data_IF_871247299263
#
_entry.id   IF_871247299263
#
_cell.length_a   1.000
_cell.length_b   1.000
_cell.length_c   1.000
_cell.angle_alpha   90.00
_cell.angle_beta   90.00
_cell.angle_gamma   90.00
#
_symmetry.space_group_name_H-M   'P 1'
#
loop_
_entity.id
_entity.type
_entity.pdbx_description
1 polymer ?
#
# COMPACT_ATOMS: atom_id res chain seq x y z
N UNK A 1 24.41 -11.24 7.00
CA UNK A 1 23.63 -11.87 6.31
C UNK A 1 22.65 -13.17 6.86
N UNK A 2 21.31 -13.57 7.07
CA UNK A 2 21.41 -14.78 7.19
C UNK A 2 21.25 -15.90 6.03
N UNK A 3 22.11 -17.35 6.14
CA UNK A 3 22.14 -18.11 4.73
C UNK A 3 20.76 -18.64 4.35
N UNK A 4 19.67 -18.70 5.18
CA UNK A 4 18.40 -19.16 5.48
C UNK A 4 17.42 -18.19 4.35
N UNK A 5 17.73 -16.80 4.30
CA UNK A 5 17.32 -15.97 3.68
C UNK A 5 17.60 -15.53 2.31
N UNK A 6 16.80 -15.39 1.10
CA UNK A 6 17.47 -15.16 0.06
C UNK A 6 17.11 -13.39 -0.17
N UNK A 7 18.31 -12.79 0.10
CA UNK A 7 18.14 -11.06 0.08
C UNK A 7 17.91 -10.48 -1.54
N UNK A 8 17.20 -11.79 -2.68
CA UNK A 8 16.63 -11.67 -4.06
C UNK A 8 15.25 -11.09 -4.05
N UNK A 9 14.58 -11.92 -3.25
CA UNK A 9 13.31 -12.32 -3.06
C UNK A 9 12.72 -11.84 -1.57
N UNK A 10 12.95 -10.11 -1.42
CA UNK A 10 11.94 -9.37 -0.52
C UNK A 10 11.22 -8.71 -0.81
N UNK A 11 9.97 -9.04 0.29
CA UNK A 11 8.87 -8.52 0.61
C UNK A 11 8.75 -7.65 1.30
N UNK A 12 7.59 -6.53 1.42
CA UNK A 12 7.57 -5.86 2.78
C UNK A 12 5.89 -5.91 2.84
N UNK A 13 5.41 -5.97 3.87
CA UNK A 13 3.88 -5.55 4.17
C UNK A 13 3.71 -5.01 5.59
N UNK A 14 2.62 -4.85 5.80
CA UNK A 14 1.80 -4.06 6.58
C UNK A 14 0.65 -3.47 6.85
N UNK A 15 -0.40 -3.57 7.86
CA UNK A 15 -1.12 -2.63 8.55
C UNK A 15 -1.06 -1.33 9.12
N UNK A 16 -1.51 -0.01 8.97
CA UNK A 16 -1.81 1.19 9.45
C UNK A 16 -0.65 1.49 9.62
N UNK A 17 0.33 2.02 10.38
CA UNK A 17 1.68 3.16 10.80
C UNK A 17 2.81 1.40 9.93
N UNK A 18 2.69 0.13 9.93
CA UNK A 18 3.03 -0.56 9.06
C UNK A 18 2.97 -0.58 7.79
N UNK A 19 1.68 -0.31 7.53
CA UNK A 19 1.49 0.27 6.08
C UNK A 19 1.77 1.44 5.56
N UNK A 20 2.01 2.59 6.49
CA UNK A 20 2.92 3.68 6.37
C UNK A 20 4.16 3.27 5.52
N UNK A 21 4.98 2.71 6.60
CA UNK A 21 6.07 2.19 5.98
C UNK A 21 6.46 1.31 5.26
N UNK A 22 5.45 0.42 4.62
CA UNK A 22 5.68 -0.13 3.72
C UNK A 22 5.72 0.71 2.12
N UNK A 23 4.61 1.22 2.35
CA UNK A 23 3.85 2.17 1.04
C UNK A 23 5.15 3.47 0.74
N UNK A 24 5.69 4.17 1.96
CA UNK A 24 7.17 4.88 1.52
C UNK A 24 8.43 3.98 1.37
N UNK A 25 8.92 2.87 1.94
CA UNK A 25 9.84 2.17 2.04
C UNK A 25 9.74 1.09 0.45
N UNK A 26 8.79 1.11 -0.19
CA UNK A 26 8.55 0.07 -1.17
C UNK A 26 8.93 1.44 -2.51
N UNK A 27 8.32 2.52 -2.27
CA UNK A 27 8.07 3.60 -3.05
C UNK A 27 10.05 3.89 -3.13
N UNK A 28 10.67 3.87 -2.53
CA UNK A 28 12.20 4.01 -2.09
C UNK A 28 13.29 2.81 -2.56
N UNK A 29 12.66 1.91 -2.47
CA UNK A 29 13.93 0.83 -2.18
C UNK A 29 13.43 -0.30 -3.20
N UNK A 30 14.18 0.12 -4.27
CA UNK A 30 14.10 -0.98 -5.54
C UNK A 30 13.90 -2.59 -5.12
N UNK A 31 15.06 -3.09 -4.04
CA UNK A 31 15.24 -4.13 -3.67
C UNK A 31 13.78 -4.80 -3.06
N UNK A 32 13.15 -4.37 -2.53
CA UNK A 32 11.14 -4.50 -2.21
C UNK A 32 10.96 -5.11 -3.41
N UNK A 33 10.68 -6.20 -3.49
CA UNK A 33 9.81 -7.02 -4.84
C UNK A 33 8.47 -7.27 -4.71
N UNK A 34 7.80 -7.50 -3.71
CA UNK A 34 6.69 -7.28 -3.68
C UNK A 34 5.66 -5.99 -2.43
N UNK A 35 4.82 -4.81 -2.57
CA UNK A 35 5.04 -4.88 -1.27
C UNK A 35 3.12 -5.41 -0.83
N UNK A 36 2.54 -5.06 0.21
CA UNK A 36 1.39 -5.56 0.54
C UNK A 36 1.12 -4.51 1.43
N UNK A 37 0.00 -3.70 1.91
CA UNK A 37 -0.68 -2.19 2.20
C UNK A 37 -1.69 -2.52 3.20
N UNK A 38 -2.21 -2.84 4.00
CA UNK A 38 -3.25 -3.01 4.84
C UNK A 38 -3.69 -1.60 5.49
N UNK A 39 -4.70 -1.25 5.39
CA UNK A 39 -5.74 -0.54 6.28
C UNK A 39 -4.61 0.54 6.24
N UNK A 40 -4.06 1.07 5.23
CA UNK A 40 -3.26 2.76 4.77
C UNK A 40 -3.65 3.46 3.88
N UNK A 41 -3.97 2.91 2.39
CA UNK A 41 -4.12 3.41 1.11
C UNK A 41 -5.54 4.59 1.26
N UNK A 42 -5.36 5.59 1.59
CA UNK A 42 -6.47 6.54 1.49
C UNK A 42 -5.95 8.01 0.91
N UNK A 43 -6.79 9.18 0.59
CA UNK A 43 -5.96 10.54 0.61
C UNK A 43 -5.22 10.90 2.06
N UNK A 44 -4.60 11.85 1.61
CA UNK A 44 -3.91 12.54 2.85
C UNK A 44 -4.72 13.08 3.84
N UNK A 45 -5.68 14.22 2.79
CA UNK A 45 -6.84 15.28 3.23
C UNK A 45 -8.14 13.89 4.04
N UNK A 46 -8.27 12.69 3.70
CA UNK A 46 -9.70 12.24 4.21
C UNK A 46 -9.12 11.59 5.26
N UNK A 47 -8.06 10.99 4.96
CA UNK A 47 -7.67 10.54 6.53
C UNK A 47 -6.82 10.96 7.30
N UNK A 48 -5.16 11.66 7.00
CA UNK A 48 -4.19 12.53 8.22
C UNK A 48 -4.41 13.27 8.52
N UNK A 49 -5.15 14.03 7.84
CA UNK A 49 -5.50 15.88 8.09
C UNK A 49 -6.97 15.30 8.62
N UNK A 50 -8.10 15.13 8.81
CA UNK A 50 -9.33 14.97 8.89
C UNK A 50 -9.56 14.35 10.60
N UNK A 51 -7.71 13.89 11.09
CA UNK A 51 -8.56 12.75 12.10
C UNK A 51 -7.12 12.52 13.03
N UNK A 52 -6.95 12.08 14.05
CA UNK A 52 -6.13 12.16 15.00
C UNK A 52 -5.15 11.04 14.82
N UNK A 53 -3.95 10.80 14.11
CA UNK A 53 -2.80 10.14 13.50
C UNK A 53 -1.79 10.32 14.72
N UNK A 54 -0.74 9.44 14.17
CA UNK A 54 0.66 8.84 14.91
C UNK A 54 1.17 10.29 14.16
N UNK A 55 2.35 10.75 15.48
CA UNK A 55 3.17 12.00 14.80
C UNK A 55 4.00 11.75 13.26
N UNK A 56 4.43 10.33 12.93
CA UNK A 56 5.10 10.09 11.84
C UNK A 56 4.19 9.75 10.54
N UNK A 57 3.11 9.78 10.77
CA UNK A 57 2.44 10.45 9.50
C UNK A 57 1.83 12.02 8.65
N UNK A 58 2.55 12.24 9.50
CA UNK A 58 2.73 13.71 9.58
C UNK A 58 3.46 14.65 8.79
N UNK A 59 4.24 14.42 7.23
CA UNK A 59 5.16 15.36 6.46
C UNK A 59 4.67 16.06 5.86
N UNK A 60 5.49 17.45 6.49
CA UNK A 60 5.31 18.71 6.52
C UNK A 60 5.06 18.81 5.09
N UNK A 61 4.48 19.34 4.34
CA UNK A 61 4.22 20.51 3.16
C UNK A 61 4.27 19.20 2.32
N UNK A 62 4.08 18.19 2.36
CA UNK A 62 3.47 17.14 1.35
C UNK A 62 2.56 16.75 0.43
N UNK A 63 1.48 17.69 0.59
CA UNK A 63 0.47 18.06 -0.35
C UNK A 63 1.02 19.20 -1.11
N UNK A 64 1.75 19.91 -1.13
CA UNK A 64 2.52 20.86 -2.56
C UNK A 64 3.06 19.86 -3.35
N UNK A 65 3.52 18.68 -2.99
CA UNK A 65 3.98 17.67 -4.32
C UNK A 65 3.32 16.20 -4.91
N UNK A 66 2.46 16.04 -3.66
CA UNK A 66 1.94 14.71 -4.07
C UNK A 66 0.60 14.11 -2.86
N UNK A 67 0.36 13.32 -3.34
CA UNK A 67 -0.93 12.27 -2.72
C UNK A 67 -0.50 11.09 -2.48
N UNK A 68 -1.04 10.87 -1.23
CA UNK A 68 -0.63 8.88 -0.76
C UNK A 68 -0.32 8.20 -1.94
N UNK A 69 -1.37 8.39 -3.05
CA UNK A 69 -1.34 7.53 -4.19
C UNK A 69 -0.60 7.91 -5.15
N UNK A 70 0.37 8.54 -5.18
CA UNK A 70 1.15 9.32 -6.13
C UNK A 70 2.62 8.35 -5.48
N UNK A 71 2.93 8.37 -4.21
CA UNK A 71 3.43 7.93 -3.42
C UNK A 71 3.39 6.09 -3.44
N UNK A 72 2.56 5.63 -3.66
CA UNK A 72 1.63 4.32 -3.86
C UNK A 72 1.96 3.86 -5.23
N UNK A 73 2.10 5.02 -6.13
CA UNK A 73 2.06 5.11 -7.65
C UNK A 73 3.87 4.49 -7.87
N UNK A 74 5.01 5.47 -7.31
CA UNK A 74 6.23 4.91 -7.18
C UNK A 74 7.01 3.14 -7.23
N UNK A 75 5.80 2.86 -6.51
CA UNK A 75 5.82 1.35 -6.26
C UNK A 75 6.06 0.29 -7.63
N UNK A 76 5.10 1.19 -8.78
CA UNK A 76 5.01 0.86 -10.29
C UNK A 76 5.93 0.60 -10.66
N UNK A 77 6.79 -0.73 -11.77
CA UNK A 77 5.74 -1.79 -12.01
C UNK A 77 6.11 -2.98 -11.12
N UNK A 78 6.26 -2.78 -10.06
CA UNK A 78 6.24 -4.14 -8.77
C UNK A 78 5.20 -4.15 -8.12
N UNK A 79 4.63 -5.53 -7.79
CA UNK A 79 3.34 -6.00 -7.42
C UNK A 79 3.30 -5.43 -6.08
N UNK A 80 2.10 -4.91 -6.53
CA UNK A 80 1.32 -3.95 -4.81
C UNK A 80 -0.03 -4.44 -4.78
N UNK A 81 -0.07 -5.10 -3.20
CA UNK A 81 -1.30 -5.16 -2.91
C UNK A 81 -1.61 -4.47 -2.16
N UNK A 82 -3.32 -4.46 -2.38
CA UNK A 82 -3.92 -3.05 -1.48
C UNK A 82 -4.96 -4.01 -0.48
N UNK A 83 -5.18 -4.01 0.36
CA UNK A 83 -6.73 -4.33 1.57
C UNK A 83 -6.93 -3.25 2.54
N UNK A 84 -8.36 -3.20 2.49
CA UNK A 84 -9.07 -2.52 3.19
C UNK A 84 -10.44 -2.63 3.45
N UNK A 85 -10.24 -2.40 5.27
CA UNK A 85 -11.77 -3.08 5.73
C UNK A 85 -12.72 -1.25 5.46
N UNK A 86 -14.25 -2.00 4.91
CA UNK A 86 -15.34 -1.04 4.66
C UNK A 86 -15.87 -0.14 5.88
N UNK A 87 -15.53 -1.06 6.75
CA UNK A 87 -15.79 -0.57 8.32
C UNK A 87 -14.62 0.51 8.79
N UNK A 88 -13.60 0.60 8.21
CA UNK A 88 -12.62 1.52 8.61
C UNK A 88 -12.77 2.49 9.00
N UNK A 89 -12.72 3.20 10.31
CA UNK A 89 -12.99 4.47 10.82
C UNK A 89 -11.83 5.55 10.56
N UNK A 90 -10.71 4.79 10.25
CA UNK A 90 -9.76 5.70 10.53
C UNK A 90 -9.06 6.01 9.14
N UNK A 91 -8.99 4.73 7.95
CA UNK A 91 -9.22 4.93 6.55
C UNK A 91 -10.28 4.60 5.74
N UNK A 92 -11.25 6.00 6.09
CA UNK A 92 -12.61 5.56 4.85
C UNK A 92 -12.42 5.19 3.33
N UNK A 93 -13.20 4.35 2.77
CA UNK A 93 -13.18 3.15 2.03
C UNK A 93 -13.19 3.79 1.01
N UNK A 94 -14.26 4.92 0.90
CA UNK A 94 -14.24 5.69 -0.16
C UNK A 94 -12.80 6.20 -1.16
N UNK A 95 -12.26 7.22 0.01
CA UNK A 95 -11.03 7.62 -0.42
C UNK A 95 -9.63 6.85 -0.48
N UNK A 96 -10.14 5.38 -0.07
CA UNK A 96 -9.20 3.90 -0.66
C UNK A 96 -9.57 3.41 -1.84
N UNK A 97 -10.72 3.02 -1.85
CA UNK A 97 -11.07 3.10 -3.67
C UNK A 97 -10.86 4.09 -4.44
N UNK A 98 -10.97 5.56 -4.33
CA UNK A 98 -10.40 6.18 -5.20
C UNK A 98 -8.97 6.81 -5.19
N UNK A 99 -8.37 6.26 -4.24
CA UNK A 99 -6.58 6.28 -4.31
C UNK A 99 -6.45 5.04 -5.09
N UNK A 100 -6.67 3.71 -5.00
CA UNK A 100 -6.42 2.94 -5.70
C UNK A 100 -6.63 3.11 -6.95
N UNK A 101 -7.86 3.63 -7.38
CA UNK A 101 -8.06 4.19 -9.19
C UNK A 101 -6.91 4.80 -9.46
N UNK A 102 -6.36 5.99 -8.78
CA UNK A 102 -5.39 6.45 -9.22
C UNK A 102 -3.92 5.65 -9.22
N UNK A 103 -4.02 4.92 -8.39
CA UNK A 103 -2.26 3.66 -8.73
C UNK A 103 -2.81 2.98 -9.86
N UNK A 104 -3.48 2.30 -9.62
CA UNK A 104 -4.15 1.55 -11.04
C UNK A 104 -3.85 2.09 -12.67
N UNK A 105 -4.07 3.44 -12.20
CA UNK A 105 -3.94 4.26 -13.88
C UNK A 105 -2.31 4.16 -14.17
N UNK A 106 -2.23 4.28 -13.07
CA UNK A 106 -0.09 4.34 -13.27
C UNK A 106 0.16 3.16 -13.98
N UNK A 107 -0.39 1.39 -13.13
CA UNK A 107 0.12 0.54 -13.21
C UNK A 107 -0.48 0.23 -15.12
N UNK A 108 -1.31 0.76 -15.10
CA UNK A 108 -2.40 0.62 -16.79
C UNK A 108 -1.40 1.37 -17.74
N UNK A 109 -0.97 2.59 -17.32
CA UNK A 109 -0.16 3.54 -18.44
C UNK A 109 1.26 2.76 -18.97
N UNK A 110 1.65 2.17 -17.20
CA UNK A 110 2.79 1.14 -17.89
C UNK A 110 3.04 -0.49 -18.48
N UNK A 111 1.39 -0.52 -18.53
CA UNK A 111 1.39 -1.93 -19.24
C UNK A 111 1.53 -2.94 -18.12
N UNK A 112 1.24 -2.59 -16.83
CA UNK A 112 1.33 -3.76 -16.16
C UNK A 112 0.10 -4.18 -14.97
N UNK A 113 -1.41 -3.93 -15.70
CA UNK A 113 -2.20 -3.38 -14.61
C UNK A 113 -2.44 -4.33 -13.89
N UNK A 114 -2.27 -5.67 -14.15
CA UNK A 114 -2.36 -7.29 -13.29
C UNK A 114 -1.42 -7.05 -12.12
N UNK A 115 -0.49 -6.08 -11.99
CA UNK A 115 0.69 -6.40 -11.04
C UNK A 115 0.15 -5.44 -9.71
N UNK A 116 -1.34 -4.57 -9.72
CA UNK A 116 -1.88 -4.12 -9.04
C UNK A 116 -3.16 -4.61 -8.28
N UNK A 117 -3.10 -4.92 -7.36
CA UNK A 117 -4.49 -5.34 -6.59
C UNK A 117 -5.17 -5.03 -5.38
N UNK A 118 -6.80 -4.93 -5.32
CA UNK A 118 -6.95 -4.11 -4.06
C UNK A 118 -8.41 -5.14 -3.80
N UNK A 119 -8.34 -5.84 -2.57
CA UNK A 119 -9.35 -5.83 -1.26
C UNK A 119 -9.61 -5.44 -0.75
N UNK A 120 -11.19 -5.03 -0.89
CA UNK A 120 -12.05 -4.56 0.22
C UNK A 120 -13.20 -5.60 0.75
N UNK A 121 -12.73 -5.81 2.28
CA UNK A 121 -13.63 -6.73 2.64
C UNK A 121 -14.30 -5.97 3.81
N UNK A 122 -15.18 -7.10 4.38
CA UNK A 122 -16.10 -6.67 5.03
C UNK A 122 -15.56 -6.94 7.08
N UNK A 123 -15.35 -5.43 7.22
CA UNK A 123 -14.59 -5.73 8.57
C UNK A 123 -13.93 -3.85 8.76
N UNK A 124 -13.51 -3.65 9.86
CA UNK A 124 -13.37 -2.31 10.73
C UNK A 124 -11.57 -2.44 10.24
N UNK A 125 -10.71 -1.54 11.14
CA UNK A 125 -9.17 -1.26 10.97
C UNK A 125 -8.73 -2.45 11.19
N UNK A 126 -8.52 -3.49 10.22
CA UNK A 126 -7.73 -4.93 10.40
C UNK A 126 -6.92 -5.45 9.73
N UNK A 127 -6.27 -6.37 9.84
CA UNK A 127 -5.96 -7.04 8.94
C UNK A 127 -6.23 -8.12 8.50
N UNK A 128 -6.65 -8.26 7.35
CA UNK A 128 -6.87 -9.57 6.64
C UNK A 128 -6.15 -10.77 5.87
N UNK A 129 -5.47 -10.51 5.00
CA UNK A 129 -4.51 -11.43 4.46
C UNK A 129 -5.10 -12.27 3.44
N UNK A 130 -6.49 -12.52 3.15
CA UNK A 130 -6.78 -13.65 2.88
C UNK A 130 -6.54 -13.39 0.95
N UNK A 131 -6.41 -13.07 0.42
CA UNK A 131 -5.97 -12.38 -0.92
C UNK A 131 -4.21 -12.29 -1.22
N UNK A 132 -4.37 -11.06 0.00
CA UNK A 132 -2.89 -10.69 0.08
C UNK A 132 -1.80 -11.58 0.11
N UNK A 133 -1.81 -12.70 0.66
CA UNK A 133 -0.49 -13.58 0.99
C UNK A 133 0.03 -14.56 0.07
N UNK A 134 -1.34 -14.90 -0.68
CA UNK A 134 -1.00 -15.70 -1.44
C UNK A 134 -0.74 -15.08 -2.76
N UNK A 135 -1.05 -13.61 -3.05
CA UNK A 135 -0.52 -12.23 -3.95
C UNK A 135 0.68 -12.18 -3.78
N UNK A 136 1.45 -11.83 -2.78
CA UNK A 136 2.58 -11.65 -2.32
C UNK A 136 3.78 -13.33 -2.43
N UNK A 137 3.00 -14.30 -1.93
CA UNK A 137 3.80 -15.55 -2.17
C UNK A 137 4.06 -15.89 -3.80
N UNK A 138 3.05 -16.18 -4.43
CA UNK A 138 3.36 -15.85 -6.07
C UNK A 138 4.10 -14.90 -6.57
N UNK A 139 4.16 -13.94 -6.16
CA UNK A 139 5.37 -13.03 -6.88
C UNK A 139 6.67 -12.73 -6.13
N UNK A 140 6.66 -13.73 -5.06
CA UNK A 140 8.09 -13.80 -4.39
C UNK A 140 8.37 -15.29 -5.24
N UNK A 141 7.77 -16.09 -5.64
CA UNK A 141 7.94 -16.98 -6.17
C UNK A 141 8.82 -17.24 -7.87
N UNK A 142 8.45 -15.80 -8.10
CA UNK A 142 8.63 -16.15 -10.06
C UNK A 142 9.88 -15.80 -9.96
#
# INVERSE_FOLDING_TARGET
>A
SRPELDAKRVGCMGISGGGTVTTFAAAVEPRIKVAFVSGYLNTFLDSILSLSHCIDNYVPDILNWCEMYDVAGLIAPRPLFIESGDKDNIFPIEASVESYKRVKKVYETIGSPELVQQEVFDGEHSFWGKQGLPFCAKHLKA
#
